data_IF_700469754421
#
_entry.id   IF_700469754421
#
_cell.length_a   1.000
_cell.length_b   1.000
_cell.length_c   1.000
_cell.angle_alpha   90.00
_cell.angle_beta   90.00
_cell.angle_gamma   90.00
#
_symmetry.space_group_name_H-M   'P 1'
#
loop_
_entity.id
_entity.type
_entity.pdbx_description
1 polymer ?
#
# COMPACT_ATOMS: atom_id res chain seq x y z
N UNK A 1 11.53 4.10 13.00
CA UNK A 1 10.61 4.57 12.11
C UNK A 1 9.69 3.90 11.68
N UNK A 2 8.25 4.32 10.97
CA UNK A 2 7.28 3.04 10.64
C UNK A 2 7.28 3.97 8.90
N UNK A 3 7.57 3.55 8.38
CA UNK A 3 6.54 4.02 6.70
C UNK A 3 5.68 3.09 6.01
N UNK A 4 4.95 3.43 5.78
CA UNK A 4 3.58 2.84 4.91
C UNK A 4 3.69 3.29 3.16
N UNK A 5 3.77 2.57 2.46
CA UNK A 5 4.18 2.37 0.95
C UNK A 5 3.14 2.50 0.31
N UNK A 6 2.43 3.00 -0.69
CA UNK A 6 1.27 2.58 -1.37
C UNK A 6 1.57 2.98 -2.64
N UNK A 7 0.95 3.05 -3.42
CA UNK A 7 0.72 3.35 -5.32
C UNK A 7 -0.18 3.50 -6.08
N UNK A 8 -0.61 3.71 -6.88
CA UNK A 8 -1.60 3.25 -7.99
C UNK A 8 -1.02 2.18 -8.80
N UNK A 9 -0.44 2.10 -9.38
CA UNK A 9 0.76 0.94 -10.18
C UNK A 9 -0.14 -0.55 -9.67
N UNK A 10 0.63 -0.75 -8.45
CA UNK A 10 -0.26 -2.17 -7.71
C UNK A 10 1.04 -2.63 -7.34
N UNK A 11 1.00 -3.82 -6.60
CA UNK A 11 1.89 -4.34 -5.44
C UNK A 11 3.25 -5.05 -6.54
N UNK A 12 2.83 -5.28 -7.59
CA UNK A 12 4.03 -5.81 -8.53
C UNK A 12 4.59 -5.06 -9.24
N UNK A 13 4.43 -3.51 -9.16
CA UNK A 13 5.34 -2.66 -10.08
C UNK A 13 6.18 -2.37 -9.36
N UNK A 14 7.32 -1.77 -10.89
CA UNK A 14 8.62 -2.31 -9.74
C UNK A 14 9.63 -0.76 -9.57
N UNK A 15 8.25 0.60 -9.35
CA UNK A 15 8.71 1.50 -8.56
C UNK A 15 8.57 1.19 -7.38
N UNK A 16 7.28 0.94 -6.79
CA UNK A 16 7.05 0.38 -5.37
C UNK A 16 8.01 -0.75 -5.14
N UNK A 17 8.52 -1.75 -5.30
CA UNK A 17 9.87 -1.87 -4.85
C UNK A 17 10.31 -1.82 -4.31
N UNK A 18 11.55 -0.45 -5.51
CA UNK A 18 12.90 0.52 -5.76
C UNK A 18 12.34 1.09 -4.27
N UNK A 19 11.06 1.86 -4.42
CA UNK A 19 11.59 2.34 -3.33
C UNK A 19 11.67 2.00 -1.77
N UNK A 20 10.81 0.89 -1.61
CA UNK A 20 10.39 -0.02 -0.40
C UNK A 20 12.27 -0.23 0.03
N UNK A 21 12.67 -0.92 -1.14
CA UNK A 21 14.29 -1.46 -0.92
C UNK A 21 15.07 0.41 -0.73
N UNK A 22 14.71 1.17 -1.45
CA UNK A 22 15.68 1.82 -0.93
C UNK A 22 15.05 2.73 0.90
N UNK A 23 14.34 2.89 1.03
CA UNK A 23 13.78 2.89 2.57
C UNK A 23 14.28 1.80 3.37
N UNK A 24 14.03 0.51 3.21
CA UNK A 24 14.47 -0.67 4.29
C UNK A 24 15.45 0.02 5.04
N UNK A 25 16.77 0.54 4.98
CA UNK A 25 17.79 0.18 5.42
C UNK A 25 17.60 1.24 6.47
N UNK A 26 16.39 2.62 6.73
CA UNK A 26 16.62 3.81 7.40
C UNK A 26 15.07 3.62 8.24
N UNK A 27 13.96 2.31 7.84
CA UNK A 27 13.11 2.77 8.60
C UNK A 27 12.28 1.10 8.72
N UNK A 28 11.39 0.49 9.52
CA UNK A 28 10.49 -0.40 8.88
C UNK A 28 9.43 -0.23 8.10
N UNK A 29 9.20 -1.64 7.17
CA UNK A 29 8.55 -0.77 6.16
C UNK A 29 7.20 -1.45 5.58
N UNK A 30 6.65 -0.96 5.64
CA UNK A 30 5.24 -1.70 5.52
C UNK A 30 4.40 -1.28 3.54
N UNK A 31 3.95 -2.50 3.32
CA UNK A 31 3.58 -1.86 1.41
C UNK A 31 2.05 -2.54 1.80
N UNK A 32 1.48 -1.73 1.17
CA UNK A 32 0.03 -1.87 1.36
C UNK A 32 -0.67 -1.26 0.09
N UNK A 33 -0.40 -2.74 -1.39
CA UNK A 33 -1.13 -1.62 -3.12
C UNK A 33 -1.79 -2.33 -3.25
N UNK A 34 -2.79 -1.42 -4.07
CA UNK A 34 -3.62 -2.30 -5.09
C UNK A 34 -3.10 -3.49 -5.77
N UNK A 35 -4.22 -4.65 -5.79
CA UNK A 35 -3.84 -5.84 -6.87
C UNK A 35 -3.64 -5.72 -7.81
N UNK A 36 -4.08 -4.37 -8.48
CA UNK A 36 -3.51 -4.60 -9.99
C UNK A 36 -3.42 -3.04 -10.59
N UNK A 37 -3.07 -2.50 -11.50
CA UNK A 37 -3.04 -0.91 -11.84
C UNK A 37 -4.63 -0.28 -11.81
N UNK A 38 -4.67 0.77 -10.93
CA UNK A 38 -5.30 1.65 -10.90
C UNK A 38 -5.27 2.99 -11.13
N UNK A 39 -4.10 3.35 -11.84
CA UNK A 39 -3.75 4.59 -12.45
C UNK A 39 -5.45 5.48 -12.99
N UNK A 40 -5.86 4.76 -13.50
CA UNK A 40 -7.50 5.87 -13.96
C UNK A 40 -8.47 5.75 -12.93
N UNK A 41 -8.00 5.16 -11.68
CA UNK A 41 -8.96 5.08 -10.93
C UNK A 41 -9.14 6.27 -9.85
N UNK A 42 -10.22 6.64 -8.86
CA UNK A 42 -10.99 7.94 -8.43
C UNK A 42 -10.04 7.65 -7.11
N UNK A 43 -9.34 8.49 -6.38
CA UNK A 43 -8.75 8.56 -4.94
C UNK A 43 -9.74 8.29 -4.05
N UNK A 44 -11.41 7.75 -4.47
CA UNK A 44 -12.22 7.47 -3.30
C UNK A 44 -12.22 6.33 -2.28
N UNK A 45 -13.01 6.38 -1.32
CA UNK A 45 -12.94 5.23 -0.74
C UNK A 45 -14.36 4.49 -1.08
N UNK A 46 -14.11 2.81 -0.96
CA UNK A 46 -14.96 1.96 -2.14
C UNK A 46 -16.11 1.37 -0.71
N UNK A 47 -16.92 1.67 -0.85
CA UNK A 47 -18.28 1.55 0.18
C UNK A 47 -19.34 0.72 -0.22
N UNK A 48 -19.22 0.10 -1.66
CA UNK A 48 -19.92 -0.68 -2.30
C UNK A 48 -19.74 -2.15 -2.42
N UNK A 49 -18.35 -2.45 -1.85
CA UNK A 49 -18.01 -3.85 -1.60
C UNK A 49 -17.34 -4.21 -0.61
N UNK A 50 -16.86 -5.86 0.20
CA UNK A 50 -15.81 -5.59 1.33
C UNK A 50 -14.35 -5.71 0.26
N UNK A 51 -13.79 -4.95 1.10
CA UNK A 51 -12.74 -5.01 0.84
C UNK A 51 -11.38 -6.66 1.22
N UNK A 52 -10.64 -7.05 0.68
CA UNK A 52 -10.18 -7.94 1.35
C UNK A 52 -8.13 -7.51 1.05
N UNK A 53 -7.49 -8.16 2.22
CA UNK A 53 -5.83 -7.65 2.02
C UNK A 53 -5.72 -9.23 2.25
N UNK A 54 -4.16 -9.08 1.14
CA UNK A 54 -3.56 -10.05 1.34
C UNK A 54 -2.22 -10.29 1.32
N UNK A 55 -1.65 -10.92 2.00
CA UNK A 55 -0.33 -10.73 2.14
C UNK A 55 0.89 -12.08 0.90
N UNK A 56 1.59 -10.70 0.04
CA UNK A 56 1.99 -11.74 -1.48
C UNK A 56 3.38 -12.37 -0.96
N UNK A 57 4.14 -13.38 -1.22
CA UNK A 57 5.11 -14.18 -1.40
C UNK A 57 6.41 -13.10 -0.95
N UNK A 58 6.62 -11.66 -1.29
CA UNK A 58 7.53 -10.44 -0.88
C UNK A 58 7.07 -10.01 0.13
N UNK A 59 6.28 -10.73 1.08
CA UNK A 59 6.07 -9.69 1.98
C UNK A 59 5.12 -8.49 2.26
N UNK A 60 4.66 -8.10 0.97
CA UNK A 60 3.98 -6.75 0.37
C UNK A 60 2.30 -7.14 0.49
N UNK A 61 1.84 -6.68 1.38
CA UNK A 61 0.32 -6.30 1.20
C UNK A 61 -0.66 -6.18 0.00
N UNK A 62 -1.30 -6.46 -0.21
CA UNK A 62 -1.94 -5.54 -1.05
C UNK A 62 -3.83 -5.88 -1.07
N UNK A 63 -4.39 -5.20 -2.12
CA UNK A 63 -5.76 -5.40 -1.61
C UNK A 63 -6.51 -5.06 -2.93
N UNK A 64 -7.98 -5.54 -2.92
CA UNK A 64 -9.23 -5.54 -4.31
C UNK A 64 -9.47 -4.15 -4.45
N UNK A 65 -8.47 -2.91 -3.92
CA UNK A 65 -8.96 -1.87 -4.24
C UNK A 65 -8.48 0.05 -4.29
N UNK A 66 -8.65 0.91 -4.34
CA UNK A 66 -8.04 1.85 -4.80
C UNK A 66 -6.96 1.94 -3.68
N UNK A 67 -6.02 3.28 -4.61
CA UNK A 67 -4.88 3.37 -3.54
C UNK A 67 -5.44 3.78 -1.98
N UNK A 68 -5.89 5.11 -1.96
CA UNK A 68 -7.01 5.57 -0.95
C UNK A 68 -7.68 3.76 -0.03
N UNK A 69 -8.14 3.33 -0.49
CA UNK A 69 -8.96 1.93 0.08
C UNK A 69 -7.41 1.83 1.02
N UNK A 70 -6.43 1.24 0.03
CA UNK A 70 -5.19 0.67 0.77
C UNK A 70 -4.50 1.19 2.00
N UNK A 71 -4.67 2.42 1.66
CA UNK A 71 -3.79 3.58 2.95
C UNK A 71 -4.71 3.58 4.49
N UNK A 72 -6.21 3.69 3.47
CA UNK A 72 -7.28 3.53 4.85
C UNK A 72 -7.26 2.24 5.84
N UNK A 73 -7.20 0.98 4.94
CA UNK A 73 -7.09 -0.54 5.81
C UNK A 73 -5.86 -0.61 6.48
N UNK A 74 -4.57 -0.10 6.14
CA UNK A 74 -3.71 0.04 6.96
C UNK A 74 -3.38 0.94 7.85
N UNK A 75 -4.07 2.12 7.76
CA UNK A 75 -4.56 2.83 8.91
C UNK A 75 -5.49 2.34 10.47
N UNK A 76 -6.42 1.78 9.51
CA UNK A 76 -7.54 1.26 10.54
C UNK A 76 -7.45 -0.06 11.34
N UNK A 77 -6.85 -0.71 10.37
CA UNK A 77 -7.19 -2.72 10.80
C UNK A 77 -5.99 -3.56 10.34
N UNK A 78 -4.92 -3.24 10.17
CA UNK A 78 -3.62 -3.41 9.94
C UNK A 78 -2.52 -3.90 10.90
N UNK A 79 -2.35 -3.45 11.24
CA UNK A 79 -1.37 -2.73 12.70
C UNK A 79 -1.65 -1.95 13.83
N UNK A 80 -1.30 -2.35 14.99
CA UNK A 80 -1.29 -1.74 16.36
C UNK A 80 -0.92 -0.65 16.44
N UNK A 81 -0.09 0.05 15.80
CA UNK A 81 0.85 1.09 15.57
C UNK A 81 0.75 1.71 14.12
N UNK A 82 0.63 3.47 14.46
CA UNK A 82 0.41 3.96 13.12
C UNK A 82 1.46 3.90 12.79
N UNK A 83 2.13 4.76 11.09
CA UNK A 83 2.70 5.09 10.65
C UNK A 83 3.36 6.31 11.01
N UNK A 84 4.73 6.20 11.31
CA UNK A 84 5.16 7.67 11.00
C UNK A 84 4.93 8.71 9.75
N UNK A 85 5.58 7.89 8.57
CA UNK A 85 5.23 8.83 7.67
C UNK A 85 4.32 8.04 6.65
N UNK A 86 3.67 8.38 5.61
CA UNK A 86 3.25 7.21 4.56
C UNK A 86 3.70 8.42 3.28
N UNK A 87 4.09 6.91 2.24
CA UNK A 87 4.55 7.90 1.02
C UNK A 87 4.22 7.06 -0.29
N UNK A 88 3.32 7.60 -0.70
CA UNK A 88 2.77 6.89 -2.50
C UNK A 88 3.25 7.15 -3.62
N UNK A 89 3.66 6.32 -4.35
CA UNK A 89 4.78 6.29 -5.53
C UNK A 89 5.36 4.68 -5.30
N UNK A 90 6.59 4.73 -5.86
CA UNK A 90 6.83 5.89 -7.42
C UNK A 90 5.99 4.99 -8.49
N UNK A 91 5.04 6.17 -9.03
CA UNK A 91 4.32 5.69 -10.35
C UNK A 91 5.17 5.75 -11.52
#
# INVERSE_FOLDING_TARGET
MRILISNDDGYLAPGIQALADALAPIAEIVVVAPDSNRSGASNSLTLDRPLSVHKAANGFYFANGTPTDCVHIALTGMSDALPDLVVSGIN
#
